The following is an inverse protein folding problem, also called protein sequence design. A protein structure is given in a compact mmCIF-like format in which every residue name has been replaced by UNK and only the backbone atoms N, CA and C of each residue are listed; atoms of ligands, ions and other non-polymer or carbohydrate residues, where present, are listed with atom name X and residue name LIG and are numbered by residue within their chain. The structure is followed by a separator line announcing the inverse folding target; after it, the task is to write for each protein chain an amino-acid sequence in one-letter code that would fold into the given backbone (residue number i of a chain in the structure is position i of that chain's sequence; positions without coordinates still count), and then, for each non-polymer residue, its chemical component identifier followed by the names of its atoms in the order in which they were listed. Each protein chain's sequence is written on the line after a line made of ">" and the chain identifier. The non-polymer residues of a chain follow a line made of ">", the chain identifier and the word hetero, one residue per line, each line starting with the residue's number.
data_IF_865365645637
#
_entry.id   IF_865365645637
#
_cell.length_a   1.000
_cell.length_b   1.000
_cell.length_c   1.000
_cell.angle_alpha   90.00
_cell.angle_beta   90.00
_cell.angle_gamma   90.00
#
_symmetry.space_group_name_H-M   'P 1'
#
loop_
_entity.id
_entity.type
_entity.pdbx_description
1 polymer ?
#
# COMPACT_ATOMS: atom_id res chain seq x y z
N UNK A 1 -6.83 13.45 10.93
CA UNK A 1 -6.32 12.68 9.59
C UNK A 1 -4.80 12.48 9.16
N UNK A 2 -4.20 11.13 9.50
CA UNK A 2 -2.45 11.56 9.15
C UNK A 2 -2.26 10.93 8.46
N UNK A 3 -1.24 12.02 7.62
CA UNK A 3 -0.92 11.07 6.32
C UNK A 3 0.74 9.99 6.13
N UNK A 4 0.33 8.82 6.04
CA UNK A 4 1.81 8.10 6.42
C UNK A 4 2.28 7.32 5.16
N UNK A 5 3.50 7.53 5.43
CA UNK A 5 4.08 7.34 4.31
C UNK A 5 4.52 5.25 4.20
N UNK A 6 4.20 4.57 3.34
CA UNK A 6 4.76 3.40 3.30
C UNK A 6 6.20 3.39 2.69
N UNK A 7 7.13 2.55 3.47
CA UNK A 7 8.31 2.32 2.70
C UNK A 7 8.39 1.13 2.60
N UNK A 8 8.04 0.00 2.82
CA UNK A 8 8.15 -1.35 2.59
C UNK A 8 6.77 -2.31 2.55
N UNK A 9 6.84 -3.20 1.97
CA UNK A 9 5.66 -4.32 1.89
C UNK A 9 5.78 -5.66 1.91
N UNK A 10 5.16 -6.56 2.57
CA UNK A 10 5.31 -7.63 2.33
C UNK A 10 4.27 -8.41 1.53
N UNK A 11 5.18 -9.76 1.40
CA UNK A 11 4.27 -10.63 -0.08
C UNK A 11 4.30 -11.71 0.48
N UNK A 12 2.35 -12.22 0.05
CA UNK A 12 2.95 -14.11 0.11
C UNK A 12 3.84 -14.49 -0.77
N UNK A 13 4.68 -14.04 -1.66
CA UNK A 13 5.10 -14.70 -2.74
C UNK A 13 5.77 -13.39 -3.55
N UNK A 14 7.43 -13.67 -3.55
CA UNK A 14 8.46 -12.38 -3.87
C UNK A 14 7.67 -12.19 -5.69
N UNK A 15 7.32 -13.40 -6.19
CA UNK A 15 6.21 -12.87 -7.57
C UNK A 15 4.60 -12.35 -7.19
N UNK A 16 4.56 -12.33 -6.42
CA UNK A 16 3.23 -11.71 -6.13
C UNK A 16 2.86 -10.29 -6.75
N UNK A 17 1.72 -10.03 -6.90
CA UNK A 17 1.07 -8.67 -7.50
C UNK A 17 0.62 -8.15 -6.72
N UNK A 18 -0.09 -6.66 -6.75
CA UNK A 18 -1.06 -6.19 -6.09
C UNK A 18 -2.04 -7.21 -4.34
N UNK A 19 -2.16 -8.27 -5.36
CA UNK A 19 -2.97 -8.98 -4.26
C UNK A 19 -2.65 -9.97 -3.76
N UNK A 20 -1.10 -9.84 -4.03
CA UNK A 20 -0.53 -11.06 -2.63
C UNK A 20 0.57 -9.91 -1.72
N UNK A 21 0.21 -8.80 -1.58
CA UNK A 21 0.86 -7.86 -0.42
C UNK A 21 0.13 -8.22 0.64
N UNK A 22 0.35 -9.00 1.73
CA UNK A 22 -0.09 -9.15 2.67
C UNK A 22 0.13 -7.90 4.05
N UNK A 23 0.83 -7.39 4.30
CA UNK A 23 1.66 -6.11 5.31
C UNK A 23 2.39 -5.01 4.25
N UNK A 24 1.90 -3.86 5.02
CA UNK A 24 2.26 -2.78 5.06
C UNK A 24 3.34 -1.76 5.87
N UNK A 25 4.62 -1.37 5.68
CA UNK A 25 5.18 -1.33 6.53
C UNK A 25 5.74 0.31 6.91
N UNK A 26 6.41 1.01 7.70
CA UNK A 26 6.88 2.30 7.81
C UNK A 26 7.89 2.39 8.71
N UNK A 27 8.44 3.35 8.82
CA UNK A 27 10.05 3.38 9.74
C UNK A 27 9.43 2.92 11.58
N UNK A 28 8.51 3.16 11.69
CA UNK A 28 7.81 2.71 13.08
C UNK A 28 5.95 1.71 13.59
N UNK A 29 6.22 1.41 12.33
CA UNK A 29 4.95 0.67 12.13
C UNK A 29 4.59 -0.67 11.16
N UNK A 30 4.01 -1.06 11.63
CA UNK A 30 3.79 -2.60 10.98
C UNK A 30 2.04 -3.27 10.67
N UNK A 31 1.65 -3.27 9.30
CA UNK A 31 0.23 -3.76 9.68
C UNK A 31 -0.45 -4.28 9.14
N UNK A 32 -1.07 -5.21 8.84
CA UNK A 32 -1.89 -6.32 7.88
C UNK A 32 -2.45 -5.02 6.73
N UNK A 33 -2.64 -5.80 5.94
CA UNK A 33 -3.30 -4.95 4.22
C UNK A 33 -4.80 -5.14 4.94
N UNK A 34 -5.60 -5.22 5.70
CA UNK A 34 -6.87 -5.84 6.23
C UNK A 34 -6.77 -4.27 7.09
N UNK A 35 -5.80 -4.35 7.80
CA UNK A 35 -6.03 -2.96 8.92
C UNK A 35 -5.69 -1.75 8.04
N UNK A 36 -4.77 -1.85 7.31
CA UNK A 36 -4.90 -0.49 6.01
C UNK A 36 -5.82 -0.09 5.95
N UNK A 37 -6.48 -1.19 4.80
CA UNK A 37 -7.85 -1.19 4.24
C UNK A 37 -9.12 -0.25 5.54
N UNK A 38 -8.90 -0.97 6.63
CA UNK A 38 -9.82 -0.55 7.31
C UNK A 38 -9.67 1.18 7.34
N UNK A 39 -8.04 1.63 7.79
CA UNK A 39 -8.23 2.98 8.09
C UNK A 39 -7.92 3.82 7.04
N UNK A 40 -8.17 3.26 6.08
CA UNK A 40 -8.42 4.58 4.48
C UNK A 40 -9.83 4.61 4.85
N UNK A 41 -10.82 3.09 4.64
CA UNK A 41 -12.41 3.20 4.22
C UNK A 41 -13.05 4.22 5.71
N UNK A 42 -12.26 4.21 6.90
CA UNK A 42 -12.40 5.02 7.89
C UNK A 42 -11.92 6.01 7.52
N UNK A 43 -11.51 6.54 7.10
CA UNK A 43 -10.98 7.81 6.80
C UNK A 43 -10.12 8.38 8.03
N UNK A 44 -9.62 7.34 9.02
CA UNK A 44 -8.32 7.74 10.01
C UNK A 44 -7.48 8.09 9.15
N UNK A 45 -6.88 7.54 8.65
CA UNK A 45 -5.13 7.86 7.93
C UNK A 45 -5.11 7.91 6.72
N UNK A 46 -4.50 8.73 5.53
CA UNK A 46 -4.25 8.41 4.45
C UNK A 46 -2.63 7.74 4.20
N UNK A 47 -2.10 6.89 3.21
CA UNK A 47 -1.23 6.43 3.23
C UNK A 47 -0.77 6.81 1.88
N UNK A 48 0.71 6.53 1.36
CA UNK A 48 1.34 7.17 0.10
C UNK A 48 2.94 6.19 0.11
N UNK A 49 3.02 6.57 -0.43
CA UNK A 49 4.74 5.99 -1.58
C UNK A 49 5.72 7.00 -1.78
N UNK A 50 6.83 6.82 -1.96
CA UNK A 50 7.43 7.92 -2.33
C UNK A 50 8.72 7.06 -2.88
N UNK A 51 8.54 6.96 -4.28
CA UNK A 51 9.74 6.07 -5.15
C UNK A 51 9.97 7.09 -6.37
N UNK A 52 11.52 7.17 -6.06
CA UNK A 52 12.30 8.07 -6.97
C UNK A 52 11.86 9.46 -6.93
N UNK A 53 11.71 10.33 -5.85
CA UNK A 53 10.76 11.50 -5.99
C UNK A 53 8.97 11.74 -6.01
N UNK A 54 8.26 9.88 -6.80
CA UNK A 54 7.21 9.99 -7.43
C UNK A 54 6.34 9.56 -5.97
N UNK A 55 5.00 10.61 -6.19
CA UNK A 55 4.56 9.87 -4.64
C UNK A 55 3.14 9.49 -5.51
N UNK A 56 2.92 8.15 -5.17
CA UNK A 56 1.66 7.45 -5.36
C UNK A 56 0.60 7.71 -4.42
N UNK A 57 -0.37 8.14 -3.90
CA UNK A 57 -1.27 7.63 -3.04
C UNK A 57 -1.91 6.17 -2.79
N UNK A 58 -2.10 6.04 -2.20
CA UNK A 58 -2.31 4.35 -1.61
C UNK A 58 -4.15 4.37 -1.74
N UNK A 59 -4.52 3.91 -2.28
CA UNK A 59 -6.19 3.54 -2.83
C UNK A 59 -6.54 1.99 -2.31
N UNK A 60 -7.65 1.80 -2.28
CA UNK A 60 -8.32 -0.03 -2.00
C UNK A 60 -9.05 -0.50 -3.36
N UNK A 61 -8.61 -0.97 -4.17
CA UNK A 61 -8.92 -1.68 -5.17
C UNK A 61 -9.98 -2.69 -5.01
N UNK A 62 -11.39 -2.86 -5.49
CA UNK A 62 -12.23 -4.11 -5.27
C UNK A 62 -11.67 -5.19 -6.60
N UNK A 63 -11.13 -6.29 -6.04
CA UNK A 63 -10.70 -7.16 -6.76
C UNK A 63 -11.78 -8.46 -6.67
N UNK A 64 -11.31 -9.49 -7.93
CA UNK A 64 -12.18 -10.40 -7.55
C UNK A 64 -12.40 -11.79 -6.38
N UNK A 65 -11.22 -11.51 -5.91
CA UNK A 65 -10.89 -12.27 -4.25
C UNK A 65 -10.73 -11.70 -3.19
N UNK A 66 -11.71 -10.70 -3.29
CA UNK A 66 -11.47 -9.46 -2.21
C UNK A 66 -11.10 -8.16 -2.06
N UNK A 67 -10.46 -7.03 -1.73
CA UNK A 67 -9.98 -5.93 -1.84
C UNK A 67 -8.79 -5.64 -1.44
N UNK A 68 -7.73 -5.34 -2.26
CA UNK A 68 -6.25 -5.01 -2.03
C UNK A 68 -5.95 -3.21 -2.02
N UNK A 69 -4.76 -3.13 -2.14
CA UNK A 69 -4.06 -1.81 -2.23
C UNK A 69 -3.22 -1.67 -3.53
N UNK A 70 -3.09 0.01 -3.93
CA UNK A 70 -2.88 0.01 -4.82
C UNK A 70 -2.11 1.46 -4.97
N UNK A 71 -1.13 2.03 -5.90
CA UNK A 71 -1.10 3.02 -5.74
C UNK A 71 -1.65 3.75 -6.75
N UNK A 72 -1.70 5.39 -6.76
CA UNK A 72 -2.81 5.75 -7.46
C UNK A 72 -1.93 7.32 -7.76
N UNK A 73 -1.59 8.08 -8.96
CA UNK A 73 -0.82 9.18 -9.19
C UNK A 73 -1.37 9.60 -10.26
N UNK A 74 -1.52 11.14 -10.81
CA UNK A 74 -2.27 12.03 -11.45
C UNK A 74 -3.16 11.21 -12.20
N UNK A 75 -3.96 10.58 -11.71
CA UNK A 75 -5.21 10.10 -12.35
C UNK A 75 -4.93 8.56 -13.08
N UNK A 76 -4.23 7.74 -12.54
CA UNK A 76 -3.69 6.29 -12.99
C UNK A 76 -3.07 5.43 -11.80
N UNK A 77 -3.72 4.29 -11.83
CA UNK A 77 -3.21 3.47 -10.52
C UNK A 77 -1.38 2.86 -11.81
N UNK A 78 -0.78 3.02 -10.95
CA UNK A 78 0.92 2.53 -10.69
C UNK A 78 1.41 1.96 -9.92
N UNK A 79 2.61 1.45 -10.39
CA UNK A 79 3.06 0.45 -8.80
C UNK A 79 4.15 0.85 -8.05
N UNK A 80 3.74 1.65 -7.66
CA UNK A 80 4.69 2.77 -7.05
C UNK A 80 5.06 1.17 -5.74
N UNK A 81 4.04 0.94 -5.26
CA UNK A 81 3.83 0.25 -4.02
C UNK A 81 4.34 -1.26 -4.18
N UNK A 82 4.55 -2.07 -5.71
CA UNK A 82 5.25 -3.41 -5.77
C UNK A 82 6.73 -3.16 -5.83
N UNK A 83 7.02 -1.77 -5.78
CA UNK A 83 8.28 -1.68 -6.31
C UNK A 83 9.25 -0.96 -5.17
N UNK A 84 8.33 -1.19 -3.74
CA UNK A 84 8.51 -1.25 -2.67
C UNK A 84 9.91 -2.42 -1.89
N UNK A 85 10.83 -2.18 -1.29
CA UNK A 85 11.12 -2.97 -0.78
C UNK A 85 10.74 -3.81 0.51
N UNK A 86 10.98 -5.22 0.27
CA UNK A 86 10.57 -6.38 1.40
C UNK A 86 10.62 -5.58 3.05
N UNK A 87 9.69 -5.57 3.80
CA UNK A 87 9.77 -5.24 5.13
C UNK A 87 10.14 -6.67 6.18
N UNK A 88 10.80 -7.30 5.40
CA UNK A 88 11.64 -8.23 5.90
C UNK A 88 11.75 -8.89 6.88
#
# INVERSE_FOLDING_TARGET
>A
MTDVRVTCITKADRDSKHEGITHLGGPNWYWTRSQVIASIEAKTNTFHTLVDGNRGDIGVVNGPNGKYLRTYADGRWNDNLLSLPSCR
#
